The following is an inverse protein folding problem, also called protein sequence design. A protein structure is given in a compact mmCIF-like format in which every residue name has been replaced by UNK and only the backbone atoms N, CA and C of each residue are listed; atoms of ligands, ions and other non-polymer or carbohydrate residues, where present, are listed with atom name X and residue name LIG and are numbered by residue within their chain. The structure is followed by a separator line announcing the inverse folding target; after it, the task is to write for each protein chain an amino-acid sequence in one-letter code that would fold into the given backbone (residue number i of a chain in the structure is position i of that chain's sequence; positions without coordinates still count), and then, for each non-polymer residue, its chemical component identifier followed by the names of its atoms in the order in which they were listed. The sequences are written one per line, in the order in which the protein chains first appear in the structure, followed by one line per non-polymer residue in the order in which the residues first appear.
data_IF_976332916927
#
_entry.id   IF_976332916927
#
_cell.length_a   1.000
_cell.length_b   1.000
_cell.length_c   1.000
_cell.angle_alpha   90.00
_cell.angle_beta   90.00
_cell.angle_gamma   90.00
#
_symmetry.space_group_name_H-M   'P 1'
#
loop_
_entity.id
_entity.type
_entity.pdbx_description
1 polymer ?
#
# COMPACT_ATOMS: atom_id res chain seq x y z
N UNK A 1 3.86 -2.96 21.89
CA UNK A 1 2.81 -2.91 21.05
C UNK A 1 2.61 -2.04 19.85
N UNK A 2 3.88 -1.51 19.72
CA UNK A 2 3.28 -0.88 18.27
C UNK A 2 3.45 -1.48 16.89
N UNK A 3 3.63 -3.11 16.81
CA UNK A 3 3.79 -3.78 15.61
C UNK A 3 2.49 -3.48 15.17
N UNK A 4 2.03 -4.32 16.07
CA UNK A 4 0.07 -5.15 15.81
C UNK A 4 0.19 -3.76 14.70
N UNK A 5 -0.07 -2.12 15.46
CA UNK A 5 -1.25 -1.64 15.11
C UNK A 5 -0.47 -1.21 13.89
N UNK A 6 0.93 -0.98 13.46
CA UNK A 6 1.02 -0.93 12.33
C UNK A 6 0.81 -2.10 11.11
N UNK A 7 1.51 -3.33 11.58
CA UNK A 7 0.73 -4.07 10.41
C UNK A 7 -0.33 -4.22 10.32
N UNK A 8 -1.58 -4.04 11.28
CA UNK A 8 -3.19 -3.50 10.93
C UNK A 8 -3.12 -2.94 9.40
N UNK A 9 -2.91 -1.55 9.86
CA UNK A 9 -2.66 -0.34 9.20
C UNK A 9 -2.12 -1.07 7.75
N UNK A 10 -1.13 -1.34 7.60
CA UNK A 10 -0.58 -1.61 6.27
C UNK A 10 -1.47 -3.04 5.48
N UNK A 11 -2.00 -3.87 6.11
CA UNK A 11 -3.16 -4.54 5.74
C UNK A 11 -4.35 -4.14 5.10
N UNK A 12 -4.93 -3.01 6.04
CA UNK A 12 -5.97 -2.04 5.51
C UNK A 12 -5.51 -1.28 4.26
N UNK A 13 -4.61 -1.10 4.12
CA UNK A 13 -3.69 -0.19 3.25
C UNK A 13 -3.40 -1.30 1.91
N UNK A 14 -3.35 -2.01 2.10
CA UNK A 14 -3.14 -3.36 1.11
C UNK A 14 -4.34 -4.00 0.30
N UNK A 15 -5.46 -4.13 1.75
CA UNK A 15 -6.90 -4.17 0.94
C UNK A 15 -7.36 -3.37 0.04
N UNK A 16 -7.10 -1.64 0.79
CA UNK A 16 -7.80 -1.36 0.32
C UNK A 16 -7.37 -0.68 -1.37
N UNK A 17 -5.86 -0.79 -1.70
CA UNK A 17 -5.55 -0.48 -2.94
C UNK A 17 -5.75 -1.73 -3.83
N UNK A 18 -6.10 -3.15 -3.17
CA UNK A 18 -6.06 -3.73 -4.21
C UNK A 18 -7.76 -3.96 -4.53
N UNK A 19 -8.79 -3.64 -3.93
CA UNK A 19 -10.29 -3.26 -4.25
C UNK A 19 -10.20 -2.04 -5.36
N UNK A 20 -9.39 -0.78 -5.04
CA UNK A 20 -9.56 0.47 -5.82
C UNK A 20 -8.58 0.02 -7.17
N UNK A 21 -7.65 -0.68 -7.10
CA UNK A 21 -6.64 -1.09 -8.05
C UNK A 21 -6.54 -1.91 -8.90
N UNK A 22 -7.72 -3.05 -8.76
CA UNK A 22 -8.30 -4.24 -9.07
C UNK A 22 -8.56 -4.30 -10.76
N UNK A 23 -8.76 -2.94 -11.05
CA UNK A 23 -8.76 -3.18 -12.31
C UNK A 23 -7.50 -2.40 -13.25
N UNK A 24 -6.95 -1.91 -12.34
CA UNK A 24 -5.53 -1.56 -13.40
C UNK A 24 -4.18 -2.90 -12.80
N UNK A 25 -4.59 -3.31 -12.32
CA UNK A 25 -3.68 -4.76 -12.50
C UNK A 25 -2.78 -4.50 -10.86
N UNK A 26 -3.25 -4.45 -9.71
CA UNK A 26 -2.36 -4.16 -8.47
C UNK A 26 -0.97 -5.43 -8.32
N UNK A 27 0.02 -5.10 -8.54
CA UNK A 27 1.02 -5.94 -8.02
C UNK A 27 1.76 -5.69 -7.12
N UNK A 28 1.46 -4.76 -5.65
CA UNK A 28 1.92 -4.52 -4.49
C UNK A 28 2.14 -3.44 -4.38
N UNK A 29 2.54 -3.23 -2.94
CA UNK A 29 2.48 -2.00 -2.34
C UNK A 29 3.78 -1.52 -1.53
N UNK A 30 4.46 -1.49 -1.44
CA UNK A 30 5.87 -0.98 -0.54
C UNK A 30 5.68 -0.25 0.54
N UNK A 31 5.42 0.47 1.26
CA UNK A 31 5.24 1.35 2.69
C UNK A 31 7.01 1.24 3.22
N UNK A 32 7.42 2.66 3.04
CA UNK A 32 8.76 2.80 3.85
C UNK A 32 8.17 4.29 4.72
N UNK A 33 8.11 3.78 6.08
CA UNK A 33 8.22 4.87 7.16
C UNK A 33 9.37 5.57 7.42
N UNK A 34 9.73 6.67 6.90
CA UNK A 34 10.95 7.41 7.13
C UNK A 34 10.51 8.22 7.93
N UNK A 35 11.68 8.88 8.79
CA UNK A 35 11.40 9.97 9.98
C UNK A 35 10.65 11.42 9.57
N UNK A 36 11.03 11.74 8.17
CA UNK A 36 10.54 12.84 7.46
C UNK A 36 9.28 12.64 6.67
N UNK A 37 8.66 11.21 7.35
CA UNK A 37 7.18 11.25 6.56
C UNK A 37 7.16 9.47 5.69
N UNK A 38 5.79 9.56 5.01
CA UNK A 38 5.71 8.02 4.94
C UNK A 38 5.89 8.13 3.54
N UNK A 39 6.61 6.98 2.45
CA UNK A 39 6.70 6.71 1.20
C UNK A 39 5.88 5.40 1.00
N UNK A 40 5.06 5.70 -0.16
CA UNK A 40 4.51 4.54 -0.29
C UNK A 40 4.73 4.75 -1.91
N UNK A 41 4.92 3.28 -2.23
CA UNK A 41 5.51 3.33 -3.85
C UNK A 41 4.43 1.74 -4.38
N UNK A 42 3.15 2.00 -5.50
CA UNK A 42 2.51 1.11 -5.38
C UNK A 42 3.05 0.86 -7.47
N UNK A 43 3.08 -0.64 -6.90
CA UNK A 43 3.40 -1.25 -8.53
C UNK A 43 1.96 -1.69 -9.19
N UNK A 44 1.64 -1.37 -10.13
CA UNK A 44 0.51 -1.43 -10.83
C UNK A 44 0.77 -2.14 -12.50
N UNK A 45 0.34 -2.82 -13.02
CA UNK A 45 0.39 -2.82 -14.46
C UNK A 45 -0.06 -2.01 -15.20
N UNK A 46 -0.95 -1.04 -14.98
CA UNK A 46 -1.76 -0.25 -15.65
C UNK A 46 -1.81 1.36 -14.88
N UNK A 47 -0.73 1.85 -14.72
CA UNK A 47 -0.34 3.20 -13.72
C UNK A 47 -1.78 3.94 -14.08
N UNK A 48 -1.60 4.37 -15.28
CA UNK A 48 -2.34 5.44 -15.69
C UNK A 48 -3.90 4.77 -15.53
N UNK A 49 -4.38 4.44 -15.67
CA UNK A 49 -5.96 4.24 -15.35
C UNK A 49 -6.77 4.37 -14.16
#
# INVERSE_FOLDING_TARGET
KHFISKSKKRAEIDEFLQKKLEKAGYGGVNISETPLGTHVVIYAMRPGL
#
